data_IF_848779651102
#
_entry.id   IF_848779651102
#
_cell.length_a   1.000
_cell.length_b   1.000
_cell.length_c   1.000
_cell.angle_alpha   90.00
_cell.angle_beta   90.00
_cell.angle_gamma   90.00
#
_symmetry.space_group_name_H-M   'P 1'
#
loop_
_entity.id
_entity.type
_entity.pdbx_description
1 polymer ?
#
# COMPACT_ATOMS: atom_id res chain seq x y z
N UNK A 1 -33.60 -69.33 -24.35
CA UNK A 1 -32.15 -69.06 -23.10
C UNK A 1 -33.03 -67.52 -22.70
N UNK A 2 -33.73 -67.60 -21.58
CA UNK A 2 -34.35 -66.78 -21.05
C UNK A 2 -33.42 -66.02 -19.42
N UNK A 3 -32.62 -64.53 -19.70
CA UNK A 3 -31.87 -64.49 -18.67
C UNK A 3 -32.60 -63.88 -17.87
N UNK A 4 -32.59 -63.90 -16.19
CA UNK A 4 -33.51 -63.19 -15.26
C UNK A 4 -32.74 -62.36 -14.63
N UNK A 5 -33.13 -61.18 -14.70
CA UNK A 5 -31.89 -59.85 -13.92
C UNK A 5 -32.58 -59.85 -12.70
N UNK A 6 -32.13 -59.80 -12.01
CA UNK A 6 -32.67 -59.70 -10.30
C UNK A 6 -32.43 -58.37 -9.93
N UNK A 7 -33.33 -57.44 -9.85
CA UNK A 7 -33.10 -56.50 -9.53
C UNK A 7 -33.27 -56.47 -7.72
N UNK A 8 -31.76 -56.33 -6.63
CA UNK A 8 -32.31 -56.25 -5.57
C UNK A 8 -32.34 -54.70 -5.61
N UNK A 9 -33.63 -54.76 -4.08
CA UNK A 9 -34.48 -53.69 -3.78
C UNK A 9 -33.56 -52.95 -3.04
N UNK A 10 -33.00 -52.02 -2.78
CA UNK A 10 -32.64 -50.59 -2.12
C UNK A 10 -32.82 -50.99 -1.07
N UNK A 11 -32.99 -51.17 0.31
CA UNK A 11 -33.53 -50.74 1.37
C UNK A 11 -33.74 -49.78 2.00
N UNK A 12 -34.55 -48.37 1.34
CA UNK A 12 -34.58 -47.29 2.32
C UNK A 12 -34.98 -47.45 3.93
N UNK A 13 -34.17 -47.44 4.77
CA UNK A 13 -34.23 -47.41 5.94
C UNK A 13 -34.51 -45.80 6.17
N UNK A 14 -35.42 -45.44 7.14
CA UNK A 14 -35.92 -44.04 7.64
C UNK A 14 -34.90 -43.44 8.45
N UNK A 15 -34.67 -42.41 8.27
CA UNK A 15 -33.88 -41.22 9.18
C UNK A 15 -33.61 -41.71 10.50
N UNK A 16 -33.11 -42.12 10.91
CA UNK A 16 -33.17 -41.85 12.89
C UNK A 16 -32.97 -40.61 13.18
N UNK A 17 -33.17 -40.36 14.69
CA UNK A 17 -33.35 -38.87 15.16
C UNK A 17 -31.73 -38.47 15.46
N UNK A 18 -31.08 -39.76 15.60
CA UNK A 18 -29.54 -39.04 16.11
C UNK A 18 -28.82 -39.11 14.86
N UNK A 19 -28.95 -39.32 13.63
CA UNK A 19 -28.93 -38.92 12.25
C UNK A 19 -29.12 -37.86 11.79
N UNK A 20 -30.18 -37.20 11.62
CA UNK A 20 -30.87 -36.13 11.82
C UNK A 20 -29.97 -35.22 12.77
N UNK A 21 -29.60 -35.43 14.32
CA UNK A 21 -29.21 -34.95 15.13
C UNK A 21 -27.85 -34.16 14.60
N UNK A 22 -27.03 -34.97 13.74
CA UNK A 22 -25.75 -35.34 13.72
C UNK A 22 -25.60 -33.94 12.25
N UNK A 23 -26.46 -34.48 11.66
CA UNK A 23 -26.79 -34.07 10.16
C UNK A 23 -27.35 -32.13 10.73
N UNK A 24 -27.87 -31.91 11.55
CA UNK A 24 -28.24 -30.24 11.78
C UNK A 24 -27.12 -29.94 12.38
N UNK A 25 -26.41 -30.70 12.93
CA UNK A 25 -24.79 -29.78 13.76
C UNK A 25 -24.06 -29.77 12.47
N UNK A 26 -23.75 -30.89 11.91
CA UNK A 26 -23.20 -30.53 10.19
C UNK A 26 -23.66 -29.50 9.39
N UNK A 27 -24.40 -29.16 9.47
CA UNK A 27 -25.17 -27.99 8.59
C UNK A 27 -24.98 -26.56 9.35
N UNK A 28 -25.28 -26.82 10.46
CA UNK A 28 -24.75 -25.56 11.33
C UNK A 28 -23.69 -25.30 10.95
N UNK A 29 -22.65 -26.05 11.48
CA UNK A 29 -21.05 -25.30 11.62
C UNK A 29 -20.87 -24.92 9.89
N UNK A 30 -21.36 -25.80 9.20
CA UNK A 30 -21.20 -25.24 7.67
C UNK A 30 -21.53 -23.62 7.39
N UNK A 31 -23.39 -23.54 7.78
CA UNK A 31 -23.20 -22.43 7.13
C UNK A 31 -22.55 -21.50 8.53
N UNK A 32 -22.20 -21.45 9.11
CA UNK A 32 -21.84 -20.13 10.44
C UNK A 32 -20.16 -20.46 9.32
N UNK A 33 -19.66 -21.35 9.35
CA UNK A 33 -18.05 -21.12 9.15
C UNK A 33 -18.46 -20.40 7.27
N UNK A 34 -19.22 -20.09 6.06
CA UNK A 34 -19.59 -19.62 5.35
C UNK A 34 -19.85 -18.13 6.03
N UNK A 35 -20.69 -17.92 6.66
CA UNK A 35 -21.22 -16.76 6.83
C UNK A 35 -20.42 -15.91 7.30
N UNK A 36 -19.13 -16.17 8.13
CA UNK A 36 -17.85 -15.58 8.71
C UNK A 36 -16.40 -15.34 7.73
N UNK A 37 -17.13 -16.76 6.56
CA UNK A 37 -15.94 -16.19 5.37
C UNK A 37 -16.14 -15.32 4.50
N UNK A 38 -17.12 -15.18 4.15
CA UNK A 38 -17.48 -13.97 2.98
C UNK A 38 -17.14 -12.63 3.15
N UNK A 39 -17.93 -12.29 4.22
CA UNK A 39 -17.36 -10.87 5.39
C UNK A 39 -15.46 -10.78 5.04
N UNK A 40 -15.23 -11.96 5.66
CA UNK A 40 -13.42 -12.27 5.94
C UNK A 40 -12.80 -12.01 4.40
N UNK A 41 -13.20 -12.40 3.75
CA UNK A 41 -12.85 -12.59 2.24
C UNK A 41 -13.09 -10.97 1.33
N UNK A 42 -14.15 -10.52 1.88
CA UNK A 42 -14.48 -9.15 1.15
C UNK A 42 -13.82 -7.97 2.15
N UNK A 43 -13.75 -8.03 2.92
CA UNK A 43 -12.60 -6.96 3.75
C UNK A 43 -11.03 -6.84 3.67
N UNK A 44 -10.86 -8.39 3.25
CA UNK A 44 -9.44 -8.56 2.64
C UNK A 44 -8.98 -8.23 1.05
N UNK A 45 -9.84 -8.57 0.15
CA UNK A 45 -10.33 -7.87 -1.22
C UNK A 45 -10.20 -6.08 -1.13
N UNK A 46 -11.03 -6.10 -0.64
CA UNK A 46 -10.30 -4.19 -0.10
C UNK A 46 -9.46 -3.94 -0.11
N UNK A 47 -8.56 -4.21 1.12
CA UNK A 47 -7.57 -3.96 1.46
C UNK A 47 -6.32 -3.97 0.11
N UNK A 48 -6.38 -5.64 -0.11
CA UNK A 48 -5.60 -5.80 -1.14
C UNK A 48 -5.61 -4.75 -2.53
N UNK A 49 -6.80 -4.31 -2.68
CA UNK A 49 -7.26 -2.94 -3.50
C UNK A 49 -6.92 -1.91 -3.46
N UNK A 50 -6.84 -1.24 -1.86
CA UNK A 50 -6.38 -0.39 -1.53
C UNK A 50 -4.81 -0.19 -1.75
N UNK A 51 -4.21 -1.25 -1.06
CA UNK A 51 -2.40 -1.18 -1.01
C UNK A 51 -2.39 -1.51 -2.59
N UNK A 52 -2.61 -2.29 -3.49
CA UNK A 52 -2.33 -1.88 -4.99
C UNK A 52 -2.83 -0.41 -5.60
N UNK A 53 -3.98 0.52 -5.51
CA UNK A 53 -3.69 1.33 -5.98
C UNK A 53 -2.78 2.38 -4.99
N UNK A 54 -2.45 2.70 -4.11
CA UNK A 54 -0.98 2.85 -3.23
C UNK A 54 -0.32 2.45 -3.80
N UNK A 55 0.31 1.54 -4.06
CA UNK A 55 1.25 1.23 -4.95
C UNK A 55 1.22 1.64 -6.22
N UNK A 56 0.82 1.51 -6.79
CA UNK A 56 0.87 2.68 -8.45
C UNK A 56 0.97 4.37 -8.42
N UNK A 57 0.22 4.29 -7.57
CA UNK A 57 0.59 5.57 -6.83
C UNK A 57 1.83 6.16 -6.55
N UNK A 58 2.62 5.58 -6.07
CA UNK A 58 3.15 5.33 -5.09
C UNK A 58 4.84 5.44 -6.27
N UNK A 59 4.68 4.27 -7.22
CA UNK A 59 5.62 4.35 -8.59
C UNK A 59 5.04 6.02 -9.58
N UNK A 60 4.21 5.80 -9.76
CA UNK A 60 4.04 6.69 -11.07
C UNK A 60 4.70 8.26 -9.86
N UNK A 61 4.22 8.31 -8.24
CA UNK A 61 5.06 9.62 -8.09
C UNK A 61 6.73 9.58 -8.11
N UNK A 62 7.14 8.12 -7.68
CA UNK A 62 8.59 7.74 -7.88
C UNK A 62 9.34 8.37 -9.23
N UNK A 63 8.81 7.77 -10.44
CA UNK A 63 9.03 7.90 -11.82
C UNK A 63 8.85 9.39 -11.67
N UNK A 64 8.13 10.88 -11.47
CA UNK A 64 8.28 12.13 -11.19
C UNK A 64 9.70 12.58 -10.61
N UNK A 65 9.76 12.15 -9.74
CA UNK A 65 11.08 12.49 -8.31
C UNK A 65 11.94 11.61 -9.43
N UNK A 66 12.36 10.50 -10.54
CA UNK A 66 13.31 10.41 -10.74
C UNK A 66 13.78 10.97 -12.48
N UNK A 67 12.14 11.65 -12.39
CA UNK A 67 12.74 12.16 -14.11
C UNK A 67 13.23 13.99 -13.60
N UNK A 68 13.79 14.14 -12.75
CA UNK A 68 14.40 15.64 -11.91
C UNK A 68 15.63 15.11 -12.24
N UNK A 69 16.38 16.83 -12.72
CA UNK A 69 17.72 16.88 -12.51
C UNK A 69 18.27 16.40 -10.91
N UNK A 70 19.33 15.71 -11.36
CA UNK A 70 20.43 15.58 -10.46
C UNK A 70 20.26 16.49 -9.48
N UNK A 71 20.59 18.23 -9.98
CA UNK A 71 21.39 18.92 -9.56
C UNK A 71 20.65 20.33 -9.65
N UNK A 72 20.60 21.01 -8.22
CA UNK A 72 19.88 22.81 -8.82
C UNK A 72 20.41 23.46 -9.82
N UNK A 73 18.95 24.06 -10.60
CA UNK A 73 18.39 24.80 -9.79
C UNK A 73 16.87 23.53 -9.89
N UNK A 74 17.32 22.49 -11.07
CA UNK A 74 16.04 21.57 -11.37
C UNK A 74 15.74 20.34 -10.44
N UNK A 75 16.66 20.33 -9.53
CA UNK A 75 16.15 19.24 -8.41
C UNK A 75 14.85 19.40 -7.23
N UNK A 76 13.99 19.62 -8.06
CA UNK A 76 12.75 20.03 -7.74
C UNK A 76 11.70 19.84 -8.73
N UNK A 77 10.76 19.57 -7.87
CA UNK A 77 9.50 19.40 -9.21
C UNK A 77 8.08 20.87 -8.30
N UNK A 78 7.58 20.99 -9.20
CA UNK A 78 5.81 22.04 -8.82
C UNK A 78 4.45 21.06 -8.89
N UNK A 79 3.79 21.34 -8.07
CA UNK A 79 2.49 20.72 -8.02
C UNK A 79 1.69 21.66 -9.10
N UNK A 80 0.14 21.29 -9.14
CA UNK A 80 -0.43 21.80 -9.84
C UNK A 80 -1.07 23.10 -8.82
N UNK A 81 -0.56 23.38 -7.88
CA UNK A 81 -1.28 24.20 -6.92
C UNK A 81 -0.18 25.20 -7.27
N UNK A 82 1.04 24.83 -7.59
CA UNK A 82 2.20 25.75 -7.44
C UNK A 82 3.27 25.55 -6.19
N UNK A 83 2.91 24.81 -5.27
CA UNK A 83 4.03 24.25 -4.29
C UNK A 83 4.81 23.45 -4.96
N UNK A 84 6.57 24.16 -4.22
CA UNK A 84 7.44 23.94 -5.03
C UNK A 84 7.93 22.59 -3.94
N UNK A 85 8.65 21.45 -4.31
CA UNK A 85 8.91 20.16 -3.46
C UNK A 85 10.47 19.83 -3.82
N UNK A 86 11.27 19.75 -2.88
CA UNK A 86 12.45 19.40 -2.85
C UNK A 86 13.29 18.28 -2.92
N UNK A 87 14.19 17.54 -3.74
CA UNK A 87 14.58 16.57 -4.28
C UNK A 87 16.06 16.60 -3.47
N UNK A 88 16.54 17.09 -2.47
CA UNK A 88 17.64 17.11 -1.74
C UNK A 88 18.67 18.10 -1.72
N UNK A 89 19.37 18.60 -1.28
CA UNK A 89 20.61 19.62 -1.31
C UNK A 89 21.94 19.25 -1.43
N UNK A 90 22.69 19.15 -2.56
CA UNK A 90 23.90 18.82 -2.73
C UNK A 90 25.09 19.40 -1.51
N UNK A 91 24.36 20.29 -0.86
CA UNK A 91 25.32 20.75 -0.07
C UNK A 91 25.93 20.93 1.30
N UNK A 92 25.01 19.50 1.46
CA UNK A 92 24.56 18.46 2.98
C UNK A 92 24.58 17.21 2.29
N UNK A 93 26.04 16.39 1.71
CA UNK A 93 26.18 15.62 0.87
C UNK A 93 25.74 14.74 2.52
N UNK A 94 25.72 13.18 2.41
CA UNK A 94 25.94 11.53 2.46
C UNK A 94 25.45 11.81 4.10
N UNK A 95 24.01 12.71 4.35
CA UNK A 95 22.94 13.03 5.41
C UNK A 95 21.68 13.04 4.92
N UNK A 96 20.47 12.09 5.92
CA UNK A 96 19.37 11.77 5.39
C UNK A 96 18.22 13.49 5.35
N UNK A 97 17.90 13.60 4.35
CA UNK A 97 17.16 14.59 3.74
C UNK A 97 15.98 14.81 4.16
N UNK A 98 14.95 15.43 4.42
CA UNK A 98 13.57 15.34 4.49
C UNK A 98 12.90 14.78 5.21
N UNK A 99 12.34 13.57 5.27
CA UNK A 99 11.54 13.18 6.16
C UNK A 99 12.03 11.74 7.40
N UNK A 100 11.91 12.06 8.98
CA UNK A 100 12.78 11.14 9.40
C UNK A 100 12.40 9.45 8.99
N UNK A 101 13.81 8.83 8.89
CA UNK A 101 13.60 7.39 7.98
C UNK A 101 14.00 6.53 9.17
N UNK A 102 12.77 5.99 9.98
CA UNK A 102 12.95 4.78 10.74
C UNK A 102 13.69 3.35 10.27
N UNK A 103 14.63 2.15 10.71
CA UNK A 103 14.78 0.97 10.56
C UNK A 103 14.17 -0.05 11.43
N UNK A 104 12.84 -0.55 10.95
CA UNK A 104 12.01 -1.40 11.16
C UNK A 104 12.11 -2.68 10.59
N UNK A 105 12.53 -4.06 11.18
CA UNK A 105 12.73 -5.19 10.73
C UNK A 105 13.81 -5.67 9.33
N UNK A 106 15.32 -4.60 9.26
CA UNK A 106 16.01 -4.46 8.93
C UNK A 106 15.77 -3.37 7.33
N UNK A 107 14.49 -3.01 7.64
CA UNK A 107 14.43 -2.04 6.45
C UNK A 107 13.93 -0.74 6.32
N UNK A 108 14.50 0.18 5.89
CA UNK A 108 14.03 1.78 6.51
C UNK A 108 12.71 1.94 5.79
N UNK A 109 11.60 2.85 6.52
CA UNK A 109 10.54 3.02 6.45
C UNK A 109 10.72 4.79 6.87
N UNK A 110 9.32 5.09 6.00
CA UNK A 110 9.06 6.62 6.43
C UNK A 110 8.61 6.88 7.90
N UNK A 111 8.59 7.45 8.93
CA UNK A 111 8.18 8.04 10.06
C UNK A 111 6.45 8.62 9.62
N UNK A 112 5.56 8.45 9.64
CA UNK A 112 4.26 8.84 9.59
C UNK A 112 3.41 9.18 10.92
N UNK A 113 4.01 9.33 11.84
CA UNK A 113 3.67 10.02 13.50
C UNK A 113 3.48 11.46 13.58
N UNK A 114 4.17 12.00 12.81
CA UNK A 114 4.33 13.77 12.68
C UNK A 114 3.15 14.02 11.77
N UNK A 115 3.02 15.05 11.77
CA UNK A 115 1.84 15.91 10.88
C UNK A 115 2.77 15.72 9.56
N UNK A 116 1.68 16.15 8.58
CA UNK A 116 2.09 16.13 6.92
C UNK A 116 3.38 17.48 6.56
N UNK A 117 4.13 17.07 6.01
CA UNK A 117 5.20 18.03 6.18
C UNK A 117 4.30 19.43 5.56
N UNK A 118 4.97 20.69 5.45
CA UNK A 118 4.73 21.74 4.76
C UNK A 118 5.56 21.83 3.34
N UNK A 119 5.01 22.08 2.32
CA UNK A 119 5.43 22.61 0.86
C UNK A 119 6.58 23.77 1.21
N UNK A 120 7.95 23.65 0.25
CA UNK A 120 9.08 24.22 0.51
C UNK A 120 8.57 25.87 0.42
N UNK A 121 9.21 26.81 1.32
CA UNK A 121 10.35 26.61 1.72
C UNK A 121 11.20 25.87 3.22
N UNK A 122 9.65 25.48 3.94
CA UNK A 122 9.84 25.39 5.05
C UNK A 122 10.24 23.42 5.26
N UNK A 123 9.83 22.70 4.90
CA UNK A 123 10.30 20.95 4.96
C UNK A 123 10.39 21.14 3.18
N UNK A 124 9.30 20.68 2.08
CA UNK A 124 9.30 20.27 1.03
C UNK A 124 9.53 19.24 0.74
N UNK A 125 9.68 17.96 1.47
CA UNK A 125 10.01 16.76 1.38
C UNK A 125 8.34 15.76 1.61
N UNK A 126 7.02 16.19 1.71
CA UNK A 126 5.68 15.60 1.52
C UNK A 126 4.80 16.51 1.53
N UNK A 127 3.16 15.98 0.51
CA UNK A 127 2.06 16.35 0.69
C UNK A 127 1.02 15.26 0.85
N UNK A 128 -0.23 16.19 0.93
CA UNK A 128 -1.10 15.40 0.49
C UNK A 128 -1.88 15.46 -0.70
N UNK A 129 -2.18 14.24 -1.28
CA UNK A 129 -2.83 14.07 -2.37
C UNK A 129 -4.32 13.35 -2.46
N UNK A 130 -5.20 14.27 -3.26
CA UNK A 130 -6.31 13.54 -3.22
C UNK A 130 -6.72 14.11 -4.64
N UNK A 131 -7.43 12.52 -5.44
CA UNK A 131 -7.37 12.52 -6.72
C UNK A 131 -8.90 13.83 -7.02
N UNK A 132 -8.78 14.81 -7.65
CA UNK A 132 -10.02 15.44 -7.65
C UNK A 132 -11.47 14.60 -8.15
N UNK A 133 -10.96 13.60 -8.81
CA UNK A 133 -12.12 12.59 -10.09
C UNK A 133 -12.41 11.78 -9.23
N UNK A 134 -12.38 11.32 -8.01
CA UNK A 134 -12.41 10.40 -7.09
C UNK A 134 -13.58 10.94 -6.13
N UNK A 135 -15.10 10.09 -6.45
CA UNK A 135 -16.19 10.62 -5.52
C UNK A 135 -16.17 9.96 -4.04
N UNK A 136 -14.90 8.98 -3.90
CA UNK A 136 -14.78 8.11 -2.61
C UNK A 136 -14.11 9.50 -1.78
N UNK A 137 -13.39 10.55 -1.83
CA UNK A 137 -12.43 11.12 -1.78
C UNK A 137 -11.16 10.94 -1.01
N UNK A 138 -10.61 10.16 -1.50
CA UNK A 138 -9.42 9.06 -0.71
C UNK A 138 -8.23 9.78 -0.85
N UNK A 139 -7.63 10.79 0.21
CA UNK A 139 -6.66 11.47 0.28
C UNK A 139 -5.33 10.26 1.05
N UNK A 140 -4.22 10.67 0.65
CA UNK A 140 -2.55 9.89 -0.03
C UNK A 140 -1.70 10.77 0.89
N UNK A 141 -1.18 10.33 2.07
CA UNK A 141 -0.13 11.08 2.32
C UNK A 141 1.24 10.81 1.94
N UNK A 142 1.85 11.68 0.75
CA UNK A 142 3.19 11.22 0.16
C UNK A 142 4.29 11.88 1.12
N UNK A 143 5.51 11.16 1.64
CA UNK A 143 6.53 11.61 2.15
C UNK A 143 7.55 11.03 1.68
N UNK A 144 8.96 11.56 1.37
CA UNK A 144 9.95 11.07 0.94
C UNK A 144 11.41 11.62 1.95
N UNK A 145 12.14 10.85 1.81
CA UNK A 145 13.60 11.06 2.52
C UNK A 145 14.90 10.99 1.10
N UNK A 146 15.58 11.88 1.07
CA UNK A 146 16.74 12.07 0.37
C UNK A 146 17.91 11.60 1.05
N UNK A 147 18.98 10.58 0.12
CA UNK A 147 20.16 10.89 0.64
C UNK A 147 21.01 11.10 -0.43
N UNK A 148 22.05 12.31 -0.46
CA UNK A 148 22.71 12.82 -1.72
C UNK A 148 24.08 12.42 -1.56
N UNK A 149 24.69 12.06 -2.54
CA UNK A 149 26.19 11.77 -2.39
C UNK A 149 27.05 12.46 -3.55
N UNK A 150 27.67 13.44 -3.05
CA UNK A 150 28.49 14.20 -4.36
C UNK A 150 29.68 14.99 -3.44
N UNK A 151 29.95 15.89 -4.15
CA UNK A 151 30.92 16.67 -4.17
C UNK A 151 30.54 18.60 -3.08
N UNK A 152 29.92 18.27 -2.32
CA UNK A 152 29.00 19.28 -1.93
C UNK A 152 28.62 20.41 -2.75
N UNK A 153 28.59 20.76 -3.73
CA UNK A 153 27.90 21.40 -4.51
C UNK A 153 27.65 20.68 -6.33
N UNK A 154 28.25 19.66 -6.11
CA UNK A 154 27.30 18.77 -7.20
C UNK A 154 26.99 17.34 -6.36
N UNK A 155 25.45 16.88 -6.95
CA UNK A 155 25.01 15.39 -6.90
C UNK A 155 25.94 14.51 -7.72
N UNK A 156 26.12 13.52 -7.53
CA UNK A 156 26.61 12.37 -7.81
C UNK A 156 25.88 11.24 -7.90
N UNK A 157 24.85 11.19 -6.96
CA UNK A 157 23.98 10.18 -6.63
C UNK A 157 23.12 10.54 -5.90
N UNK A 158 22.07 10.43 -5.79
CA UNK A 158 20.55 10.44 -5.06
C UNK A 158 19.83 8.58 -4.48
N UNK A 159 19.50 8.68 -3.45
CA UNK A 159 18.59 7.51 -2.93
C UNK A 159 17.53 8.19 -2.48
N UNK A 160 16.66 7.96 -2.97
CA UNK A 160 15.13 8.02 -2.60
C UNK A 160 14.69 7.45 -1.51
N UNK A 161 13.99 7.41 -1.03
CA UNK A 161 13.12 6.63 0.34
C UNK A 161 11.46 7.22 0.78
N UNK A 162 10.48 6.64 -0.41
CA UNK A 162 9.45 7.16 -0.52
C UNK A 162 8.25 6.29 -0.13
N UNK A 163 7.74 6.97 1.20
CA UNK A 163 6.75 6.76 1.79
C UNK A 163 5.11 6.69 1.41
N UNK A 164 3.95 6.70 0.78
CA UNK A 164 3.06 6.50 0.79
C UNK A 164 1.92 5.47 1.52
N UNK A 165 0.81 6.91 2.02
CA UNK A 165 0.21 6.14 3.19
C UNK A 165 -0.93 6.69 2.88
N UNK A 166 -2.62 5.95 3.20
CA UNK A 166 -3.62 6.79 2.76
C UNK A 166 -4.18 7.33 4.01
N UNK A 167 -4.86 8.96 3.93
CA UNK A 167 -4.87 9.66 5.05
C UNK A 167 -6.67 9.29 4.83
N UNK A 168 -7.48 8.77 5.27
CA UNK A 168 -8.84 8.80 5.22
C UNK A 168 -9.53 6.64 4.89
N UNK A 169 -10.84 7.43 5.58
CA UNK A 169 -11.08 5.37 5.37
C UNK A 169 -11.11 4.84 6.46
N UNK A 170 -12.13 3.99 6.96
CA UNK A 170 -12.32 3.46 8.23
C UNK A 170 -11.32 1.76 8.33
N UNK A 171 -9.94 2.49 8.45
CA UNK A 171 -9.71 1.32 8.67
C UNK A 171 -7.61 1.90 8.81
N UNK A 172 -6.78 0.80 9.57
CA UNK A 172 -5.16 1.42 9.89
C UNK A 172 -4.74 0.57 8.35
N UNK A 173 -4.21 1.40 7.54
CA UNK A 173 -3.34 0.77 6.21
C UNK A 173 -2.13 0.72 6.68
N UNK A 174 -1.29 -0.01 6.44
CA UNK A 174 -0.03 -0.21 6.21
C UNK A 174 0.69 1.14 5.32
N UNK A 175 1.77 1.79 5.32
CA UNK A 175 2.29 2.45 4.47
C UNK A 175 3.38 1.59 3.34
N UNK A 176 3.43 2.20 2.36
CA UNK A 176 4.07 1.37 1.17
C UNK A 176 5.28 2.76 1.33
N UNK A 177 6.26 1.54 0.89
CA UNK A 177 7.76 1.88 0.96
C UNK A 177 8.34 1.66 -0.11
N UNK A 178 8.85 2.38 -1.06
CA UNK A 178 9.62 2.16 -2.01
C UNK A 178 11.11 2.99 -1.84
N UNK A 179 12.15 2.13 -2.03
CA UNK A 179 13.61 2.78 -2.19
C UNK A 179 14.09 2.57 -3.39
N UNK A 180 14.79 3.79 -3.91
CA UNK A 180 15.86 3.51 -5.29
C UNK A 180 16.61 4.57 -5.33
N UNK A 181 17.71 4.25 -6.01
CA UNK A 181 18.70 5.16 -6.44
C UNK A 181 19.28 5.50 -7.93
N UNK A 182 19.48 6.88 -7.98
CA UNK A 182 19.69 7.93 -9.67
C UNK A 182 21.34 7.89 -9.49
N UNK A 183 21.34 7.76 -10.38
CA UNK A 183 23.28 8.05 -10.30
C UNK A 183 23.52 8.75 -11.98
N UNK A 184 24.51 9.70 -12.28
CA UNK A 184 25.11 10.17 -13.23
C UNK A 184 25.80 9.13 -14.21
#
# INVERSE_FOLDING_TARGET
MQRSTKTFPVRQRGFSILEMLFATVILLVGLVSVAQLVPASLMLNYRNRMDSSALVFAQRQLDVILDQPLNPPGNAFTDQNGNTYQLGDPTTPNVVQGNNVVPFNNQTLIDFSGPTPAAYPTNGYGFTYQDPQDPTGTTYDVRWAVIVTGNGNVAACKRFILGVRQIGGNGFFLPITLDTMVTR
#
